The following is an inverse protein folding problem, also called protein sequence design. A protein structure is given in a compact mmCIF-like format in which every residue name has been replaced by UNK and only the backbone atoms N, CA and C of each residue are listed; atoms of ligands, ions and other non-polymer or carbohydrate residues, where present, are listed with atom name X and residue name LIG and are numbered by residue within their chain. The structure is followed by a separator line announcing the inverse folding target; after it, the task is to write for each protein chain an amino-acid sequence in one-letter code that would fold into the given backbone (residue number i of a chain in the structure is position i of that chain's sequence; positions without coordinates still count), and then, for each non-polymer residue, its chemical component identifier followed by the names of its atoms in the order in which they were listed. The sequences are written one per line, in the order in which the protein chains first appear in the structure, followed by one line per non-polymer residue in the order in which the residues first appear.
data_IF_297195713504
#
_entry.id   IF_297195713504
#
_cell.length_a   1.000
_cell.length_b   1.000
_cell.length_c   1.000
_cell.angle_alpha   90.00
_cell.angle_beta   90.00
_cell.angle_gamma   90.00
#
_symmetry.space_group_name_H-M   'P 1'
#
loop_
_entity.id
_entity.type
_entity.pdbx_description
1 polymer ?
#
# COMPACT_ATOMS: atom_id res chain seq x y z
N UNK A 1 14.74 3.05 11.73
CA UNK A 1 13.45 2.12 11.77
C UNK A 1 12.46 4.05 12.74
N UNK A 2 11.34 3.64 11.93
CA UNK A 2 9.96 4.57 12.51
C UNK A 2 9.36 4.77 13.57
N UNK A 3 9.12 5.04 14.78
CA UNK A 3 8.55 5.24 16.07
C UNK A 3 7.31 6.32 15.62
N UNK A 4 6.24 5.69 15.91
CA UNK A 4 5.35 6.88 15.75
C UNK A 4 4.47 7.03 17.12
N UNK A 5 4.68 8.10 17.57
CA UNK A 5 4.22 8.56 19.25
C UNK A 5 2.79 8.67 18.93
N UNK A 6 2.21 8.15 19.84
CA UNK A 6 0.55 8.91 20.01
C UNK A 6 0.25 9.63 20.85
N UNK A 7 -0.31 10.71 20.44
CA UNK A 7 -0.66 12.30 21.23
C UNK A 7 -2.33 11.56 21.49
N UNK A 8 -2.20 10.69 22.83
CA UNK A 8 -4.27 10.32 23.47
C UNK A 8 -4.91 11.58 24.23
N UNK A 9 -5.82 11.84 23.92
CA UNK A 9 -6.47 12.82 24.85
C UNK A 9 -7.46 11.72 25.38
N UNK A 10 -8.00 11.46 26.73
CA UNK A 10 -8.44 10.68 27.83
C UNK A 10 -9.50 9.46 27.22
N UNK A 11 -9.56 8.72 27.73
CA UNK A 11 -10.87 7.83 27.68
C UNK A 11 -11.75 8.03 29.21
N UNK A 12 -13.33 7.91 28.44
CA UNK A 12 -13.97 7.21 29.79
C UNK A 12 -14.94 6.33 29.10
N UNK A 13 -14.68 5.28 29.55
CA UNK A 13 -15.37 3.82 29.36
C UNK A 13 -17.16 3.94 29.93
N UNK A 14 -18.10 3.07 29.18
CA UNK A 14 -18.99 2.99 29.60
C UNK A 14 -19.25 1.22 28.76
N UNK A 15 -20.04 0.15 30.08
CA UNK A 15 -20.40 -0.69 29.61
C UNK A 15 -21.60 -1.76 29.33
N UNK A 16 -21.87 -2.83 29.04
CA UNK A 16 -22.80 -3.41 28.88
C UNK A 16 -23.39 -4.29 27.72
N UNK A 17 -23.74 -5.38 27.66
CA UNK A 17 -24.19 -6.43 26.94
C UNK A 17 -25.79 -6.37 27.71
N UNK A 18 -26.83 -7.22 26.70
CA UNK A 18 -27.13 -8.63 27.13
C UNK A 18 -27.30 -9.41 25.58
N UNK A 19 -27.29 -10.62 26.43
CA UNK A 19 -27.54 -11.99 24.98
C UNK A 19 -29.39 -12.15 24.75
N UNK A 20 -30.02 -12.50 23.82
CA UNK A 20 -31.05 -13.63 23.27
C UNK A 20 -30.91 -15.00 22.68
N UNK A 21 -31.75 -15.51 23.18
CA UNK A 21 -31.63 -17.13 22.39
C UNK A 21 -32.28 -17.40 21.01
N UNK A 22 -32.01 -18.06 20.11
CA UNK A 22 -32.83 -19.41 20.07
C UNK A 22 -33.71 -19.18 18.38
N UNK A 23 -32.81 -19.05 17.53
CA UNK A 23 -33.78 -20.52 16.70
C UNK A 23 -33.10 -20.55 15.02
N UNK A 24 -32.77 -22.52 14.62
CA UNK A 24 -32.57 -23.05 13.71
C UNK A 24 -32.71 -22.13 12.09
N UNK A 25 -31.64 -22.58 11.57
CA UNK A 25 -31.96 -22.00 9.89
C UNK A 25 -32.76 -22.73 9.23
N UNK A 26 -32.90 -22.47 7.81
CA UNK A 26 -32.99 -23.89 6.71
C UNK A 26 -32.02 -24.24 5.99
N UNK A 27 -31.65 -25.30 5.41
CA UNK A 27 -30.57 -25.97 4.60
C UNK A 27 -31.02 -25.29 2.94
N UNK A 28 -30.22 -24.79 2.38
CA UNK A 28 -30.22 -25.23 1.11
C UNK A 28 -29.60 -26.40 0.08
N UNK A 29 -30.83 -26.81 -1.07
CA UNK A 29 -30.85 -28.20 -2.24
C UNK A 29 -29.22 -28.06 -3.05
N UNK A 30 -28.87 -28.75 -3.07
CA UNK A 30 -27.93 -29.52 -3.58
C UNK A 30 -27.64 -28.68 -5.00
N UNK A 31 -26.31 -28.95 -4.93
CA UNK A 31 -25.34 -28.97 -6.64
C UNK A 31 -24.05 -28.77 -6.86
N UNK A 32 -23.61 -29.70 -6.26
CA UNK A 32 -22.08 -30.41 -6.61
C UNK A 32 -20.94 -30.74 -5.55
N UNK A 33 -21.03 -31.59 -5.15
CA UNK A 33 -20.02 -32.72 -4.18
C UNK A 33 -18.42 -32.57 -4.67
N UNK A 34 -18.13 -31.43 -3.30
CA UNK A 34 -16.35 -31.92 -2.37
C UNK A 34 -16.57 -31.77 -1.06
N UNK A 35 -17.03 -32.82 -0.55
CA UNK A 35 -16.32 -33.11 0.93
C UNK A 35 -15.19 -32.27 1.39
N UNK A 36 -15.45 -31.37 2.06
CA UNK A 36 -14.05 -30.34 1.98
C UNK A 36 -13.40 -30.93 3.36
N UNK A 37 -12.12 -31.61 3.60
CA UNK A 37 -11.13 -31.92 4.62
C UNK A 37 -10.69 -30.55 4.85
N UNK A 38 -10.61 -30.45 6.77
CA UNK A 38 -9.80 -28.94 7.19
C UNK A 38 -8.37 -29.10 6.32
N UNK A 39 -7.83 -28.19 6.54
CA UNK A 39 -6.55 -27.95 6.52
C UNK A 39 -5.94 -27.65 4.88
N UNK A 40 -6.50 -27.49 4.16
CA UNK A 40 -5.31 -27.47 2.54
C UNK A 40 -4.85 -25.70 3.33
N UNK A 41 -3.43 -25.69 3.21
CA UNK A 41 -2.73 -23.86 3.35
C UNK A 41 -2.36 -24.01 1.35
N UNK A 42 -3.39 -23.60 1.25
CA UNK A 42 -3.44 -23.00 -0.39
C UNK A 42 -3.71 -21.69 -0.47
N UNK A 43 -2.64 -21.14 -1.09
CA UNK A 43 -2.81 -20.04 -1.87
C UNK A 43 -3.09 -19.87 -3.52
N UNK A 44 -3.89 -19.45 -3.29
CA UNK A 44 -4.64 -19.05 -4.70
C UNK A 44 -3.96 -17.48 -5.30
N UNK A 45 -3.76 -18.00 -6.72
CA UNK A 45 -3.13 -16.81 -7.71
C UNK A 45 -3.99 -16.86 -8.68
N UNK A 46 -4.22 -15.68 -9.12
CA UNK A 46 -5.14 -15.46 -10.11
C UNK A 46 -4.51 -14.55 -10.81
N UNK A 47 -4.71 -14.75 -12.33
CA UNK A 47 -4.30 -13.21 -12.82
C UNK A 47 -5.29 -12.82 -14.28
N UNK A 48 -6.47 -13.22 -13.72
CA UNK A 48 -7.82 -12.16 -14.14
C UNK A 48 -7.88 -11.03 -13.31
N UNK A 49 -8.54 -10.06 -14.30
CA UNK A 49 -8.81 -8.55 -13.60
C UNK A 49 -9.85 -8.44 -12.54
N UNK A 50 -9.95 -7.90 -11.62
CA UNK A 50 -11.18 -7.95 -10.50
C UNK A 50 -12.17 -7.00 -11.39
N UNK A 51 -13.38 -7.02 -12.23
CA UNK A 51 -14.15 -6.00 -12.63
C UNK A 51 -14.83 -5.71 -11.65
N UNK A 52 -15.36 -3.93 -12.11
CA UNK A 52 -15.88 -2.91 -11.09
C UNK A 52 -17.02 -2.52 -12.06
N UNK A 53 -17.99 -2.35 -10.96
CA UNK A 53 -19.18 -1.97 -11.90
C UNK A 53 -19.45 -0.50 -11.89
N UNK A 54 -17.87 -0.20 -11.98
CA UNK A 54 -18.18 1.53 -12.16
C UNK A 54 -16.70 1.39 -12.75
N UNK A 55 -15.85 0.77 -13.24
CA UNK A 55 -15.09 0.40 -13.74
C UNK A 55 -14.88 2.11 -15.26
N UNK A 56 -16.01 2.11 -15.97
CA UNK A 56 -15.79 3.10 -16.86
C UNK A 56 -16.22 4.59 -16.46
N UNK A 57 -16.43 4.77 -15.02
CA UNK A 57 -16.63 6.22 -14.32
C UNK A 57 -15.43 6.93 -13.99
N UNK A 58 -15.67 8.25 -13.90
CA UNK A 58 -14.31 9.12 -13.61
C UNK A 58 -14.20 9.21 -12.33
N UNK A 59 -14.52 8.01 -11.49
CA UNK A 59 -14.12 7.59 -9.94
C UNK A 59 -13.22 6.17 -10.12
N UNK A 60 -12.99 5.68 -11.00
CA UNK A 60 -12.19 4.89 -11.66
C UNK A 60 -10.49 5.21 -11.93
N UNK A 61 -9.53 4.16 -11.22
CA UNK A 61 -8.06 5.07 -11.46
C UNK A 61 -7.73 5.06 -12.95
N UNK A 62 -7.14 5.88 -13.50
CA UNK A 62 -6.59 6.19 -14.84
C UNK A 62 -5.37 5.08 -14.26
N UNK A 63 -4.92 4.48 -15.71
CA UNK A 63 -3.61 3.65 -16.15
C UNK A 63 -2.75 4.71 -15.65
N UNK A 64 -1.89 4.08 -14.57
CA UNK A 64 -0.58 4.76 -14.64
C UNK A 64 0.66 3.31 -13.90
N UNK A 65 2.49 3.94 -14.28
CA UNK A 65 3.15 2.83 -13.25
C UNK A 65 3.90 3.60 -12.40
N UNK A 66 4.34 3.22 -11.47
CA UNK A 66 5.07 3.71 -9.94
C UNK A 66 4.09 3.85 -9.14
N UNK A 67 2.44 3.33 -8.97
CA UNK A 67 1.66 3.61 -8.45
C UNK A 67 1.68 2.70 -6.65
N UNK A 68 1.24 3.09 -5.55
CA UNK A 68 1.36 2.19 -4.55
C UNK A 68 0.21 1.86 -4.19
N UNK A 69 0.17 0.22 -3.21
CA UNK A 69 -1.42 -0.04 -2.99
C UNK A 69 -1.11 -0.78 -1.66
N UNK A 70 -2.16 -0.61 -0.95
CA UNK A 70 -2.35 -1.34 0.49
C UNK A 70 -3.68 -1.50 0.43
N UNK A 71 -4.01 -3.21 1.53
CA UNK A 71 -5.30 -3.56 1.49
C UNK A 71 -5.54 -2.81 3.01
N UNK A 72 -6.95 -2.55 3.21
CA UNK A 72 -7.24 -1.62 4.41
C UNK A 72 -9.04 -2.15 4.38
N UNK A 73 -8.65 -3.03 6.07
CA UNK A 73 -10.45 -3.21 5.83
C UNK A 73 -11.28 -4.03 4.71
N UNK A 74 -10.30 -4.60 4.02
CA UNK A 74 -11.71 -5.07 2.59
C UNK A 74 -11.63 -4.41 1.47
N UNK A 75 -11.42 -3.05 1.31
CA UNK A 75 -10.83 -2.03 0.63
C UNK A 75 -9.36 -2.06 0.27
N UNK A 76 -9.24 -2.15 -1.12
CA UNK A 76 -7.26 -2.23 -2.08
C UNK A 76 -7.72 -0.80 -2.23
N UNK A 77 -6.47 -0.04 -1.70
CA UNK A 77 -6.29 1.85 -2.16
C UNK A 77 -5.13 1.61 -3.07
N UNK A 78 -5.11 2.61 -3.84
CA UNK A 78 -4.23 2.71 -5.02
C UNK A 78 -3.67 4.16 -5.07
N UNK A 79 -2.80 4.31 -4.93
CA UNK A 79 -2.46 5.86 -4.60
C UNK A 79 -1.12 6.09 -5.82
N UNK A 80 -1.29 7.59 -5.88
CA UNK A 80 0.01 8.28 -6.79
C UNK A 80 -0.02 7.90 -8.12
N UNK A 81 1.46 7.92 -8.81
CA UNK A 81 1.67 7.19 -10.08
C UNK A 81 2.27 7.94 -11.33
N UNK A 82 2.19 7.30 -12.14
CA UNK A 82 2.49 8.06 -13.14
C UNK A 82 2.29 7.84 -14.80
N UNK A 83 0.75 8.29 -14.72
CA UNK A 83 0.15 8.42 -16.04
C UNK A 83 1.13 8.52 -17.16
N UNK A 84 0.14 8.95 -18.49
CA UNK A 84 0.63 8.97 -19.32
C UNK A 84 1.49 10.62 -19.76
N UNK A 85 1.20 11.77 -18.88
CA UNK A 85 1.59 12.95 -18.47
C UNK A 85 1.77 13.02 -17.08
N UNK A 86 2.61 13.67 -16.41
CA UNK A 86 2.68 14.21 -15.06
C UNK A 86 2.63 13.33 -14.12
N UNK A 87 2.51 13.56 -12.98
CA UNK A 87 2.36 12.75 -11.96
C UNK A 87 0.83 12.83 -11.10
N UNK A 88 0.11 11.56 -10.19
CA UNK A 88 -0.60 12.15 -9.45
C UNK A 88 -0.38 12.02 -7.86
N UNK A 89 -1.52 12.88 -7.25
CA UNK A 89 -1.70 13.14 -6.02
C UNK A 89 -2.79 12.08 -5.27
N UNK A 90 -3.67 11.70 -6.33
CA UNK A 90 -4.97 10.81 -6.06
C UNK A 90 -4.53 9.89 -5.37
N UNK A 91 -5.89 9.24 -4.72
CA UNK A 91 -5.87 7.91 -3.98
C UNK A 91 -7.28 7.69 -4.27
N UNK A 92 -7.73 6.05 -4.39
CA UNK A 92 -8.54 5.79 -4.95
C UNK A 92 -8.33 4.63 -3.60
N UNK A 93 -10.04 3.78 -3.33
CA UNK A 93 -10.38 2.93 -2.59
C UNK A 93 -10.85 1.86 -3.74
N UNK A 94 -10.92 0.57 -3.79
CA UNK A 94 -11.64 -0.40 -4.47
C UNK A 94 -12.28 -1.02 -3.20
N UNK A 95 -13.31 -1.28 -3.37
CA UNK A 95 -14.46 -2.41 -2.50
C UNK A 95 -14.16 -3.42 -2.78
N UNK A 96 -13.46 -4.65 -1.82
CA UNK A 96 -13.46 -6.12 -2.48
C UNK A 96 -15.22 -6.93 -2.64
N UNK A 97 -15.97 -6.06 -1.42
CA UNK A 97 -17.37 -6.73 -1.17
C UNK A 97 -17.87 -6.30 -2.07
N UNK A 98 -18.13 -4.68 -2.55
CA UNK A 98 -19.23 -4.55 -3.39
C UNK A 98 -18.78 -4.04 -5.28
N UNK A 99 -17.47 -4.67 -5.29
CA UNK A 99 -16.42 -4.25 -6.88
C UNK A 99 -16.74 -2.86 -7.11
N UNK A 100 -16.40 -2.09 -6.54
CA UNK A 100 -16.97 -0.57 -6.68
C UNK A 100 -15.45 0.24 -6.43
N UNK A 101 -15.19 1.38 -7.19
CA UNK A 101 -14.44 2.27 -7.30
C UNK A 101 -14.95 3.44 -6.30
N UNK A 102 -13.95 4.07 -5.38
CA UNK A 102 -14.09 5.52 -4.57
C UNK A 102 -13.32 6.48 -5.31
N UNK A 103 -13.29 7.38 -5.43
CA UNK A 103 -12.47 8.56 -5.53
C UNK A 103 -12.67 9.43 -4.05
N UNK A 104 -11.25 9.00 -3.34
CA UNK A 104 -10.97 9.92 -2.09
C UNK A 104 -10.21 10.91 -2.14
N UNK A 105 -9.86 11.55 -0.85
CA UNK A 105 -9.39 12.75 -0.69
C UNK A 105 -7.94 12.07 -1.38
N UNK A 106 -7.12 13.38 -1.77
CA UNK A 106 -6.06 13.14 -2.75
C UNK A 106 -4.96 13.80 -1.58
N UNK A 107 -4.12 12.83 -1.68
CA UNK A 107 -2.55 13.71 -0.58
C UNK A 107 -2.38 14.72 -0.98
N UNK A 108 -2.20 15.15 0.68
CA UNK A 108 -1.27 16.69 0.60
C UNK A 108 0.12 16.37 0.05
N UNK A 109 1.02 17.48 -0.44
CA UNK A 109 2.59 17.58 -1.00
C UNK A 109 2.41 17.47 -2.50
N UNK A 110 3.80 17.60 -3.46
CA UNK A 110 3.84 17.28 -4.29
C UNK A 110 3.28 16.08 -5.17
N UNK A 111 2.31 15.66 -6.40
CA UNK A 111 2.08 14.88 -7.05
C UNK A 111 3.53 13.83 -7.26
N UNK A 112 3.55 12.37 -7.35
CA UNK A 112 4.56 11.84 -7.65
C UNK A 112 4.75 10.32 -7.32
N UNK A 113 5.96 9.66 -7.83
CA UNK A 113 5.94 8.46 -8.52
C UNK A 113 6.73 7.34 -7.37
N UNK A 114 6.44 6.19 -7.50
CA UNK A 114 7.39 5.54 -6.85
C UNK A 114 7.46 5.67 -4.99
N UNK A 115 6.54 6.04 -4.66
CA UNK A 115 6.15 6.33 -3.09
C UNK A 115 5.95 4.64 -2.79
N UNK A 116 5.83 5.00 -1.09
CA UNK A 116 5.41 3.21 -0.49
C UNK A 116 3.56 4.16 0.14
N UNK A 117 3.05 3.28 0.13
CA UNK A 117 2.03 3.16 0.99
C UNK A 117 1.83 1.62 2.35
N UNK A 118 1.78 1.83 3.58
CA UNK A 118 1.61 0.52 4.48
C UNK A 118 0.26 1.00 5.32
N UNK A 119 -0.65 -0.34 5.87
CA UNK A 119 -1.34 -0.10 6.74
C UNK A 119 -0.75 -0.46 8.12
N UNK A 120 -1.36 0.45 9.25
CA UNK A 120 -0.72 0.32 10.66
C UNK A 120 -1.92 1.06 11.35
N UNK A 121 -1.62 0.76 12.52
CA UNK A 121 -2.86 1.12 13.79
C UNK A 121 -1.53 2.04 14.44
N UNK A 122 -2.43 3.23 15.21
CA UNK A 122 -0.92 4.27 15.83
C UNK A 122 -1.19 3.52 17.41
N UNK A 123 -2.07 3.11 17.59
CA UNK A 123 -2.37 2.59 18.75
C UNK A 123 -2.98 1.32 18.96
N UNK A 124 -3.10 0.22 20.04
CA UNK A 124 -3.74 -0.90 19.71
C UNK A 124 -5.18 -0.94 19.62
N UNK A 125 -5.93 -0.01 20.14
CA UNK A 125 -6.91 0.02 19.78
C UNK A 125 -8.06 1.06 18.03
N UNK A 126 -6.77 2.19 18.03
CA UNK A 126 -7.37 2.79 16.87
C UNK A 126 -7.56 2.21 15.75
N UNK A 127 -8.13 2.72 14.90
CA UNK A 127 -8.16 2.29 13.35
C UNK A 127 -6.94 2.13 12.58
N UNK A 128 -6.93 1.10 11.66
CA UNK A 128 -5.79 1.09 10.92
C UNK A 128 -5.75 1.94 9.61
N UNK A 129 -4.77 3.25 9.52
CA UNK A 129 -4.68 4.17 9.12
C UNK A 129 -3.53 3.78 7.98
N UNK A 130 -3.16 4.63 6.84
CA UNK A 130 -2.82 4.34 5.72
C UNK A 130 -1.76 5.47 5.92
N UNK A 131 -0.31 5.11 6.02
CA UNK A 131 1.30 6.18 5.84
C UNK A 131 1.47 5.72 4.64
N UNK A 132 1.95 7.34 4.55
CA UNK A 132 2.95 7.54 3.25
C UNK A 132 4.40 8.00 3.29
N UNK A 133 5.43 7.47 2.51
CA UNK A 133 6.74 7.84 2.37
C UNK A 133 7.13 8.13 1.25
N UNK A 134 8.36 9.35 1.15
CA UNK A 134 8.89 8.98 -0.15
C UNK A 134 8.59 9.03 -1.38
N UNK A 135 9.01 8.79 -2.40
CA UNK A 135 8.48 8.78 -4.29
C UNK A 135 9.39 9.65 -4.69
N UNK A 136 9.25 10.18 -6.05
CA UNK A 136 9.81 11.50 -6.87
C UNK A 136 8.51 12.21 -7.46
N UNK A 137 9.13 13.23 -7.60
CA UNK A 137 8.64 14.39 -8.25
C UNK A 137 9.54 15.43 -8.86
N UNK A 138 10.01 14.98 -10.07
CA UNK A 138 11.32 15.68 -10.52
C UNK A 138 12.70 15.19 -9.44
N UNK A 139 12.50 15.64 -8.89
CA UNK A 139 13.49 15.15 -7.55
C UNK A 139 12.82 13.87 -6.28
N UNK A 140 14.04 13.44 -5.78
CA UNK A 140 14.06 12.32 -4.55
C UNK A 140 12.90 13.31 -3.29
N UNK A 141 11.63 12.21 -2.83
CA UNK A 141 10.73 13.01 -1.69
C UNK A 141 11.72 12.10 -0.80
N UNK A 142 11.33 12.92 0.63
CA UNK A 142 10.82 14.28 0.97
C UNK A 142 12.68 15.42 0.21
N UNK A 143 12.37 16.28 0.23
CA UNK A 143 13.05 17.27 0.63
C UNK A 143 13.59 17.68 1.56
N UNK A 144 14.55 17.44 2.50
CA UNK A 144 14.82 17.76 4.10
C UNK A 144 15.83 18.29 4.08
N UNK A 145 15.97 19.62 4.76
CA UNK A 145 17.25 20.24 5.16
C UNK A 145 17.83 19.50 6.35
N UNK A 146 19.39 19.36 6.18
CA UNK A 146 20.22 18.88 7.50
C UNK A 146 19.31 18.89 9.07
N UNK A 147 19.25 18.14 9.82
CA UNK A 147 18.21 18.38 11.01
C UNK A 147 16.64 18.37 11.35
N UNK A 148 16.39 18.41 9.50
CA UNK A 148 14.99 18.64 9.86
C UNK A 148 14.20 17.92 9.51
N UNK A 149 12.94 16.79 10.88
CA UNK A 149 12.21 15.79 10.08
C UNK A 149 11.26 15.87 9.18
N UNK A 150 11.37 14.76 8.19
CA UNK A 150 11.03 13.96 7.34
C UNK A 150 9.42 14.04 7.38
N UNK A 151 8.53 15.14 6.55
CA UNK A 151 6.98 14.59 6.59
C UNK A 151 6.54 13.56 6.70
N UNK A 152 6.09 12.65 7.84
CA UNK A 152 5.08 11.43 7.20
C UNK A 152 3.84 11.79 6.76
N UNK A 153 3.02 10.76 6.00
CA UNK A 153 1.79 11.72 5.63
C UNK A 153 0.44 10.40 6.14
N UNK A 154 -0.29 10.76 6.88
CA UNK A 154 -1.29 9.69 7.40
C UNK A 154 -2.79 9.88 6.68
N UNK A 155 -3.27 8.91 6.38
CA UNK A 155 -4.28 8.88 5.42
C UNK A 155 -5.31 7.96 6.67
N UNK A 156 -6.90 8.95 6.93
CA UNK A 156 -7.37 8.55 8.69
C UNK A 156 -8.82 7.74 7.31
N UNK A 157 -9.09 6.46 7.09
CA UNK A 157 -9.99 6.06 6.53
C UNK A 157 -11.88 6.60 6.36
N UNK A 158 -11.95 6.43 7.96
CA UNK A 158 -12.85 6.78 8.86
C UNK A 158 -13.51 8.54 8.51
N UNK A 159 -13.17 9.18 8.45
CA UNK A 159 -12.81 10.40 8.66
C UNK A 159 -12.52 10.96 6.36
N UNK A 160 -11.80 9.98 6.12
CA UNK A 160 -11.89 10.44 4.68
C UNK A 160 -11.05 11.93 4.31
N UNK A 161 -9.65 11.56 5.65
CA UNK A 161 -8.96 13.10 5.69
C UNK A 161 -7.39 12.59 5.66
N UNK A 162 -6.17 13.34 5.23
CA UNK A 162 -4.82 13.20 5.78
C UNK A 162 -4.59 14.47 6.32
N UNK A 163 -3.57 13.49 7.01
CA UNK A 163 -2.60 14.43 8.40
C UNK A 163 -1.32 14.19 8.19
N UNK A 164 -0.43 14.95 8.74
CA UNK A 164 0.95 15.08 8.59
C UNK A 164 1.41 14.91 10.30
N UNK A 165 2.21 13.91 10.20
CA UNK A 165 3.35 13.78 11.92
C UNK A 165 4.63 13.72 11.39
N UNK A 166 5.37 14.66 12.26
CA UNK A 166 6.65 14.31 12.52
C UNK A 166 7.81 13.82 13.23
N UNK A 167 7.98 12.46 12.70
CA UNK A 167 8.24 11.16 13.86
C UNK A 167 9.97 11.59 14.20
N UNK A 168 9.98 11.52 15.62
CA UNK A 168 11.07 11.31 15.96
C UNK A 168 12.88 10.59 15.59
N UNK A 169 14.01 11.36 15.29
CA UNK A 169 15.07 10.75 14.96
C UNK A 169 15.33 9.32 15.83
N UNK A 170 15.62 8.24 14.53
CA UNK A 170 16.64 7.44 15.04
C UNK A 170 17.54 7.75 15.97
N UNK A 171 18.02 7.68 17.06
CA UNK A 171 19.59 8.09 18.14
C UNK A 171 20.39 7.94 17.47
N UNK A 172 20.38 6.49 16.47
CA UNK A 172 21.99 6.70 15.71
C UNK A 172 22.24 6.75 14.43
N UNK A 173 20.69 6.75 13.58
CA UNK A 173 20.91 7.02 12.20
C UNK A 173 19.80 8.09 11.74
N UNK A 174 19.48 9.10 12.71
CA UNK A 174 18.43 10.41 12.39
C UNK A 174 17.91 9.86 12.05
N UNK A 175 17.30 10.86 10.55
CA UNK A 175 15.73 10.82 9.99
C UNK A 175 16.43 10.05 8.42
N UNK A 176 15.16 9.02 7.75
CA UNK A 176 15.38 8.85 6.57
C UNK A 176 15.50 9.40 5.95
N UNK A 177 16.31 9.29 4.58
CA UNK A 177 16.95 10.19 3.65
C UNK A 177 15.89 10.27 2.73
N UNK A 178 15.67 11.04 1.42
CA UNK A 178 14.94 10.80 0.22
C UNK A 178 15.08 10.03 -0.36
N UNK A 179 13.90 8.79 -0.49
CA UNK A 179 14.16 7.73 -1.98
C UNK A 179 12.78 7.30 -2.03
N UNK A 180 12.96 6.63 -3.77
CA UNK A 180 11.77 6.08 -4.54
C UNK A 180 12.19 4.47 -4.41
N UNK A 181 10.99 3.79 -5.25
CA UNK A 181 10.99 2.91 -5.59
C UNK A 181 11.39 1.92 -4.34
N UNK A 182 10.73 1.88 -3.07
CA UNK A 182 11.32 1.73 -2.05
C UNK A 182 10.01 0.88 -1.40
N UNK A 183 10.27 -0.18 -0.29
CA UNK A 183 9.72 -1.09 0.21
C UNK A 183 8.84 0.02 2.05
N UNK A 184 7.92 0.05 2.23
CA UNK A 184 7.39 -0.02 3.12
C UNK A 184 6.59 -0.80 3.89
N UNK A 185 6.84 -1.21 5.21
CA UNK A 185 6.15 -2.17 6.11
C UNK A 185 5.81 -1.63 7.15
N UNK A 186 4.43 -2.05 7.96
CA UNK A 186 4.83 -1.68 9.37
C UNK A 186 4.05 -2.55 10.52
N UNK A 187 4.98 -2.78 11.68
CA UNK A 187 4.23 -3.75 12.35
C UNK A 187 4.29 -2.61 14.28
N UNK A 188 3.77 -3.74 14.79
CA UNK A 188 3.45 -2.94 16.30
C UNK A 188 4.62 -3.87 17.11
N UNK A 189 5.56 -3.18 17.89
CA UNK A 189 6.05 -3.96 18.73
C UNK A 189 6.16 -3.38 20.09
N UNK A 190 6.68 -4.37 20.90
CA UNK A 190 7.14 -3.73 22.59
C UNK A 190 8.11 -3.76 22.61
N UNK A 191 8.54 -2.77 23.78
CA UNK A 191 9.78 -2.13 24.21
C UNK A 191 10.35 -3.09 25.43
N UNK A 192 12.07 -3.76 25.66
CA UNK A 192 12.09 -3.86 26.61
C UNK A 192 11.93 -3.45 27.80
N UNK A 193 11.57 -1.50 27.72
CA UNK A 193 11.77 -1.32 29.06
C UNK A 193 9.91 -0.84 29.23
N UNK A 194 8.98 -0.91 28.50
CA UNK A 194 7.84 -0.56 28.53
C UNK A 194 6.57 -1.72 27.68
N UNK A 195 6.06 -1.91 28.68
CA UNK A 195 4.59 -2.93 27.81
C UNK A 195 3.74 -2.47 26.82
N UNK A 196 4.10 -1.15 26.43
CA UNK A 196 3.44 -0.46 25.64
C UNK A 196 3.63 -0.90 24.17
N UNK A 197 2.97 -1.08 23.31
CA UNK A 197 2.75 -1.52 21.92
C UNK A 197 3.18 -0.25 21.32
N UNK A 198 4.26 -0.03 20.26
CA UNK A 198 4.85 0.76 19.72
C UNK A 198 4.68 0.54 18.27
N UNK A 199 3.67 1.30 17.02
CA UNK A 199 4.14 0.89 15.74
C UNK A 199 5.40 1.35 15.40
N UNK A 200 5.61 0.19 14.48
CA UNK A 200 6.96 0.64 13.78
C UNK A 200 6.76 0.74 12.23
N UNK A 201 7.57 1.64 11.57
CA UNK A 201 7.18 1.58 10.09
C UNK A 201 9.03 1.33 9.31
N UNK A 202 8.82 0.37 8.54
CA UNK A 202 10.03 0.06 8.25
C UNK A 202 10.43 0.49 6.62
N UNK A 203 11.49 0.97 6.49
CA UNK A 203 11.60 1.50 5.34
C UNK A 203 12.79 0.69 4.75
N UNK A 204 12.99 -0.10 3.32
CA UNK A 204 13.79 -0.80 2.87
C UNK A 204 13.73 -0.51 1.50
N UNK A 205 15.29 -0.68 0.88
CA UNK A 205 15.67 -0.70 -0.16
C UNK A 205 15.49 0.85 -0.63
N UNK A 206 15.36 1.26 -2.34
CA UNK A 206 15.03 2.14 -2.75
C UNK A 206 16.16 2.82 -3.31
N UNK A 207 15.62 3.22 -4.99
CA UNK A 207 16.89 4.45 -5.30
C UNK A 207 17.01 5.94 -4.28
N UNK A 208 17.85 6.49 -3.65
CA UNK A 208 18.42 7.60 -3.16
C UNK A 208 18.45 8.64 -3.80
N UNK A 209 19.01 8.52 -5.29
CA UNK A 209 19.54 9.37 -6.24
C UNK A 209 18.41 8.76 -6.96
N UNK A 210 17.77 10.27 -7.86
CA UNK A 210 16.99 10.07 -8.57
C UNK A 210 18.06 9.52 -10.13
N UNK A 211 17.87 8.56 -10.47
CA UNK A 211 18.32 8.00 -11.55
C UNK A 211 18.46 9.30 -13.01
N UNK A 212 19.30 9.34 -13.40
CA UNK A 212 19.18 10.48 -14.59
C UNK A 212 18.83 9.70 -15.92
N UNK A 213 18.91 8.28 -15.58
CA UNK A 213 18.22 7.09 -16.54
C UNK A 213 16.60 7.47 -16.65
N UNK A 214 15.82 8.58 -16.98
CA UNK A 214 14.40 8.29 -16.75
C UNK A 214 13.86 7.86 -18.25
N UNK A 215 13.40 6.73 -18.26
CA UNK A 215 12.91 6.10 -19.18
C UNK A 215 13.26 4.68 -20.11
N UNK A 216 14.01 4.17 -19.46
CA UNK A 216 15.06 3.19 -20.48
C UNK A 216 14.91 1.92 -20.09
N UNK A 217 13.91 1.36 -18.67
CA UNK A 217 13.00 -0.06 -18.17
C UNK A 217 11.69 -0.17 -18.48
N UNK A 218 11.30 0.32 -19.22
CA UNK A 218 9.71 -0.30 -19.32
C UNK A 218 9.26 0.03 -21.11
N UNK A 219 9.98 -0.94 -21.36
CA UNK A 219 9.81 -1.00 -23.05
C UNK A 219 9.44 -2.51 -22.97
N UNK A 220 9.77 -3.35 -22.46
CA UNK A 220 9.49 -5.04 -22.08
C UNK A 220 8.83 -5.41 -20.99
N UNK A 221 7.39 -5.07 -20.94
CA UNK A 221 6.51 -5.43 -20.09
C UNK A 221 5.79 -5.55 -21.06
N UNK A 222 4.91 -7.27 -21.80
CA UNK A 222 4.07 -7.89 -22.55
C UNK A 222 4.23 -7.81 -24.26
N UNK A 223 5.04 -9.02 -24.25
CA UNK A 223 4.82 -9.95 -25.90
C UNK A 223 5.47 -11.04 -24.90
N UNK A 224 4.33 -12.21 -24.84
CA UNK A 224 4.98 -13.82 -25.13
C UNK A 224 5.62 -13.50 -26.46
N UNK A 225 6.87 -13.86 -26.71
CA UNK A 225 7.45 -14.88 -27.59
C UNK A 225 8.44 -16.29 -27.14
N UNK A 226 7.53 -17.15 -28.05
CA UNK A 226 7.32 -18.33 -27.75
C UNK A 226 8.59 -18.75 -28.60
N UNK A 227 9.51 -20.35 -27.92
CA UNK A 227 10.89 -20.45 -28.11
C UNK A 227 11.10 -21.24 -29.18
N UNK A 228 12.01 -20.75 -30.54
CA UNK A 228 12.28 -21.66 -31.68
C UNK A 228 13.36 -20.79 -32.38
N UNK A 229 14.51 -20.76 -32.42
CA UNK A 229 15.67 -21.13 -33.23
C UNK A 229 16.75 -21.19 -32.70
N UNK A 230 17.76 -22.27 -32.62
CA UNK A 230 18.85 -22.31 -32.36
C UNK A 230 19.30 -22.23 -34.06
N UNK A 231 20.50 -20.62 -34.16
CA UNK A 231 21.63 -20.70 -34.78
C UNK A 231 22.71 -22.31 -35.03
N UNK A 232 22.49 -22.80 -36.21
CA UNK A 232 23.86 -23.64 -36.69
C UNK A 232 24.63 -22.77 -37.43
N UNK A 233 26.11 -22.81 -36.85
CA UNK A 233 27.63 -22.38 -37.27
C UNK A 233 27.88 -23.12 -38.71
N UNK A 234 27.85 -21.52 -39.64
CA UNK A 234 28.31 -21.83 -40.69
C UNK A 234 29.74 -22.18 -40.71
N UNK A 235 29.37 -23.50 -41.92
CA UNK A 235 30.73 -23.94 -42.44
C UNK A 235 31.25 -22.92 -43.92
N UNK A 236 32.65 -22.76 -43.99
CA UNK A 236 32.68 -22.16 -45.20
C UNK A 236 32.87 -23.13 -46.28
N UNK A 237 31.95 -22.40 -47.65
CA UNK A 237 32.57 -23.66 -48.84
C UNK A 237 32.87 -22.69 -49.69
N UNK A 238 34.34 -23.44 -50.60
CA UNK A 238 35.03 -23.13 -51.33
C UNK A 238 36.06 -21.74 -51.17
#
# INVERSE_FOLDING_TARGET
MYYLESTSPSLRTLDSSPALTGSRAPEPRVGASSVHEPHTNNLYVGDERLPAVNDDSDVAPVLRSYHASALVRGKLYIHAGCPASGRLATLHAYDLATHTWYKIADAPARPRGGTAISAVSLTPDSELVLIRFGGFASFQLPQVTQGTPPPLHIYTPSTDTWSIVYPAPDPEHDFPRARSVHGLVSFMTTTVATPERIPVALLYQGERDASSLGHTGLASFGTTHDSSSHPRPHRPQV
#
